data_IF_455068482958
#
_entry.id   IF_455068482958
#
_cell.length_a   1.000
_cell.length_b   1.000
_cell.length_c   1.000
_cell.angle_alpha   90.00
_cell.angle_beta   90.00
_cell.angle_gamma   90.00
#
_symmetry.space_group_name_H-M   'P 1'
#
loop_
_entity.id
_entity.type
_entity.pdbx_description
1 polymer ?
#
# COMPACT_ATOMS: atom_id res chain seq x y z
N UNK A 1 -26.70 29.87 -1.43
CA UNK A 1 -25.90 28.73 -0.82
C UNK A 1 -25.70 29.25 0.35
N UNK A 2 -25.57 28.26 1.27
CA UNK A 2 -25.75 28.16 2.45
C UNK A 2 -24.05 28.14 2.95
N UNK A 3 -23.47 28.69 3.65
CA UNK A 3 -21.65 29.05 4.33
C UNK A 3 -21.39 27.62 3.97
N UNK A 4 -22.37 26.51 5.00
CA UNK A 4 -21.80 24.83 4.83
C UNK A 4 -21.20 24.54 3.07
N UNK A 5 -22.58 25.24 2.13
CA UNK A 5 -21.95 24.32 0.71
C UNK A 5 -21.20 25.22 0.33
N UNK A 6 -20.85 26.77 0.07
CA UNK A 6 -19.45 27.34 0.05
C UNK A 6 -18.42 26.83 0.54
N UNK A 7 -18.70 26.33 1.71
CA UNK A 7 -17.37 25.72 2.24
C UNK A 7 -17.16 24.32 1.33
N UNK A 8 -18.14 23.98 1.61
CA UNK A 8 -18.17 21.96 0.94
C UNK A 8 -17.28 22.27 -0.59
N UNK A 9 -17.62 23.21 -1.17
CA UNK A 9 -17.42 23.64 -3.10
C UNK A 9 -15.71 24.48 -2.79
N UNK A 10 -15.55 25.10 -1.89
CA UNK A 10 -14.02 25.48 -1.40
C UNK A 10 -13.58 24.01 -1.21
N UNK A 11 -13.40 23.43 -0.10
CA UNK A 11 -12.42 22.52 0.27
C UNK A 11 -12.15 21.49 -0.97
N UNK A 12 -13.78 21.21 -2.38
CA UNK A 12 -12.92 20.41 -3.12
C UNK A 12 -12.48 21.28 -3.98
N UNK A 13 -12.25 22.87 -4.38
CA UNK A 13 -11.27 23.89 -5.21
C UNK A 13 -10.18 23.65 -4.59
N UNK A 14 -9.62 23.54 -3.29
CA UNK A 14 -8.46 23.41 -2.34
C UNK A 14 -7.65 22.43 -2.85
N UNK A 15 -8.47 21.08 -2.59
CA UNK A 15 -7.85 20.14 -3.16
C UNK A 15 -7.81 19.78 -4.59
N UNK A 16 -8.51 20.22 -5.65
CA UNK A 16 -7.90 20.91 -7.12
C UNK A 16 -6.59 21.19 -7.06
N UNK A 17 -6.34 22.47 -6.10
CA UNK A 17 -5.43 23.66 -6.42
C UNK A 17 -3.90 22.48 -6.07
N UNK A 18 -4.37 21.53 -4.64
CA UNK A 18 -2.85 20.76 -4.34
C UNK A 18 -2.92 19.63 -5.36
N UNK A 19 -4.04 19.11 -6.15
CA UNK A 19 -3.37 18.54 -7.08
C UNK A 19 -2.55 19.11 -7.91
N UNK A 20 -2.89 20.15 -8.79
CA UNK A 20 -2.26 21.02 -9.87
C UNK A 20 -0.92 21.33 -9.48
N UNK A 21 -0.35 21.50 -7.61
CA UNK A 21 0.37 22.05 -7.70
C UNK A 21 1.78 20.44 -7.17
N UNK A 22 0.71 19.26 -7.19
CA UNK A 22 1.67 18.12 -7.10
C UNK A 22 2.10 17.76 -8.30
N UNK A 23 1.60 18.35 -9.51
CA UNK A 23 1.97 18.65 -11.11
C UNK A 23 1.03 17.90 -12.24
N UNK A 24 0.03 17.71 -11.48
CA UNK A 24 -1.48 17.02 -12.20
C UNK A 24 -1.78 18.44 -13.10
N UNK A 25 -1.87 17.85 -14.04
CA UNK A 25 -2.22 19.06 -15.42
C UNK A 25 -4.00 18.53 -15.74
N UNK A 26 -4.74 19.37 -15.78
CA UNK A 26 -6.54 19.52 -16.09
C UNK A 26 -6.82 19.15 -17.42
N UNK A 27 -7.29 17.64 -17.63
CA UNK A 27 -7.53 18.01 -18.92
C UNK A 27 -8.93 18.55 -19.78
N UNK A 28 -7.65 19.59 -20.52
CA UNK A 28 -8.43 20.88 -21.44
C UNK A 28 -8.97 20.02 -22.39
N UNK A 29 -9.38 18.89 -22.66
CA UNK A 29 -9.79 18.54 -24.08
C UNK A 29 -11.47 17.91 -23.59
N UNK A 30 -11.94 18.29 -22.22
CA UNK A 30 -13.36 19.06 -21.98
C UNK A 30 -14.07 20.04 -21.92
N UNK A 31 -13.82 20.52 -23.31
CA UNK A 31 -14.61 22.44 -23.21
C UNK A 31 -15.74 21.88 -23.17
N UNK A 32 -17.25 21.85 -22.33
CA UNK A 32 -18.27 22.43 -21.81
C UNK A 32 -18.63 24.06 -22.20
N UNK A 33 -18.20 24.68 -23.53
CA UNK A 33 -19.19 26.12 -23.99
C UNK A 33 -18.90 26.58 -22.54
N UNK A 34 -18.46 27.65 -22.48
CA UNK A 34 -18.68 29.13 -21.10
C UNK A 34 -20.52 28.99 -21.13
N UNK A 35 -21.51 28.59 -21.13
CA UNK A 35 -22.77 28.82 -21.10
C UNK A 35 -23.55 28.36 -19.53
N UNK A 36 -23.56 28.64 -18.44
CA UNK A 36 -24.76 28.48 -17.66
C UNK A 36 -25.29 26.70 -17.52
N UNK A 37 -24.02 25.99 -17.15
CA UNK A 37 -24.75 24.63 -16.68
C UNK A 37 -22.65 24.08 -15.65
N UNK A 38 -22.78 24.96 -14.46
CA UNK A 38 -21.57 24.74 -13.85
C UNK A 38 -20.59 23.34 -13.85
N UNK A 39 -21.24 22.53 -14.19
CA UNK A 39 -20.71 20.65 -13.27
C UNK A 39 -21.26 19.67 -14.40
N UNK A 40 -21.87 19.93 -15.40
CA UNK A 40 -22.16 18.67 -16.19
C UNK A 40 -21.17 18.04 -17.16
N UNK A 41 -20.35 16.68 -16.43
CA UNK A 41 -20.28 15.43 -16.62
C UNK A 41 -20.64 14.33 -15.85
N UNK A 42 -21.79 13.78 -16.61
CA UNK A 42 -21.78 12.44 -16.11
C UNK A 42 -21.02 11.69 -15.92
N UNK A 43 -21.13 10.48 -14.36
CA UNK A 43 -20.66 9.26 -14.42
C UNK A 43 -20.96 8.45 -15.80
N UNK A 44 -20.58 7.21 -15.84
CA UNK A 44 -21.25 6.44 -16.30
C UNK A 44 -22.02 5.54 -15.78
N UNK A 45 -22.46 5.73 -14.35
CA UNK A 45 -23.61 5.90 -13.75
C UNK A 45 -23.48 6.81 -12.50
N UNK A 46 -24.38 7.45 -12.13
CA UNK A 46 -24.39 8.48 -10.83
C UNK A 46 -24.32 9.43 -10.79
N UNK A 47 -24.69 10.70 -11.43
CA UNK A 47 -25.17 12.18 -11.40
C UNK A 47 -24.21 12.83 -10.29
N UNK A 48 -22.82 12.87 -10.67
CA UNK A 48 -22.18 14.10 -10.18
C UNK A 48 -21.11 14.60 -10.91
N UNK A 49 -20.65 16.30 -10.55
CA UNK A 49 -19.47 16.61 -11.37
C UNK A 49 -18.08 16.21 -11.02
N UNK A 50 -17.32 16.44 -11.92
CA UNK A 50 -16.20 15.80 -11.72
C UNK A 50 -15.12 16.85 -12.56
N UNK A 51 -13.63 16.63 -12.25
CA UNK A 51 -12.50 17.39 -12.40
C UNK A 51 -11.66 16.07 -12.65
N UNK A 52 -11.32 16.01 -13.83
CA UNK A 52 -9.79 15.03 -14.77
C UNK A 52 -8.56 15.54 -14.92
N UNK A 53 -7.84 14.78 -14.11
CA UNK A 53 -6.60 15.16 -14.33
C UNK A 53 -5.67 13.89 -14.93
N UNK A 54 -4.67 14.16 -15.72
CA UNK A 54 -3.86 13.44 -15.84
C UNK A 54 -2.17 14.11 -15.09
N UNK A 55 -1.28 13.40 -15.16
CA UNK A 55 0.32 13.43 -14.81
C UNK A 55 1.41 12.65 -16.04
N UNK A 56 2.13 13.38 -16.29
CA UNK A 56 3.00 12.90 -17.37
C UNK A 56 4.07 11.57 -16.74
N UNK A 57 3.58 11.32 -15.71
CA UNK A 57 4.65 9.95 -15.29
C UNK A 57 2.84 8.50 -15.51
N UNK A 58 2.20 8.62 -16.06
CA UNK A 58 0.60 8.30 -16.21
C UNK A 58 -0.60 7.94 -14.97
N UNK A 59 0.13 8.94 -14.06
CA UNK A 59 -1.12 8.94 -12.83
C UNK A 59 -2.16 9.42 -13.63
N UNK A 60 -3.78 9.19 -13.54
CA UNK A 60 -4.65 9.75 -13.56
C UNK A 60 -5.55 10.27 -12.34
N UNK A 61 -6.26 11.15 -12.45
CA UNK A 61 -6.92 11.68 -10.79
C UNK A 61 -8.58 11.62 -11.39
N UNK A 62 -9.40 11.29 -11.26
CA UNK A 62 -11.08 11.84 -11.03
C UNK A 62 -11.32 12.29 -9.66
N UNK A 63 -11.42 13.83 -9.58
CA UNK A 63 -12.15 14.30 -8.35
C UNK A 63 -13.48 15.14 -8.78
N UNK A 64 -14.60 14.04 -8.04
CA UNK A 64 -15.76 13.91 -7.89
C UNK A 64 -16.86 14.97 -7.18
N UNK A 65 -17.40 15.61 -7.19
CA UNK A 65 -18.53 16.58 -6.33
C UNK A 65 -19.70 15.70 -5.79
N UNK A 66 -20.10 15.06 -4.66
CA UNK A 66 -21.31 14.90 -4.45
C UNK A 66 -21.61 13.62 -5.13
N UNK A 67 -21.03 12.55 -6.04
CA UNK A 67 -21.46 11.10 -6.59
C UNK A 67 -21.91 10.64 -6.19
N UNK A 68 -23.25 9.80 -6.75
CA UNK A 68 -24.59 8.89 -6.13
C UNK A 68 -23.81 7.66 -6.06
N UNK A 69 -24.35 6.85 -4.79
CA UNK A 69 -23.53 5.53 -5.04
C UNK A 69 -25.30 4.74 -4.28
N UNK A 70 -25.96 4.36 -5.28
CA UNK A 70 -27.40 3.40 -5.27
C UNK A 70 -26.66 1.84 -5.55
N UNK A 71 -27.71 1.12 -5.09
CA UNK A 71 -27.87 -0.60 -5.49
C UNK A 71 -27.61 -0.69 -7.02
N UNK A 72 -27.17 -1.76 -7.30
CA UNK A 72 -26.79 -2.87 -8.54
C UNK A 72 -27.95 -2.24 -9.27
N UNK A 73 -28.00 -2.00 -10.55
CA UNK A 73 -29.01 -2.15 -11.42
C UNK A 73 -28.74 -3.40 -12.06
N UNK A 74 -30.08 -4.05 -12.76
CA UNK A 74 -29.44 -6.00 -13.80
C UNK A 74 -27.99 -5.81 -14.10
N UNK A 75 -27.38 -7.02 -14.13
CA UNK A 75 -25.97 -6.86 -14.95
C UNK A 75 -25.15 -5.65 -14.73
N UNK A 76 -24.82 -4.87 -13.99
CA UNK A 76 -24.25 -3.78 -13.89
C UNK A 76 -22.73 -3.92 -13.13
N UNK A 77 -21.80 -4.28 -13.87
CA UNK A 77 -20.39 -5.10 -13.29
C UNK A 77 -19.35 -3.42 -13.44
N UNK A 78 -18.20 -3.66 -12.91
CA UNK A 78 -17.10 -2.84 -12.58
C UNK A 78 -17.08 -1.49 -12.10
N UNK A 79 -17.86 -1.51 -11.29
CA UNK A 79 -18.70 -0.37 -10.11
C UNK A 79 -18.96 -0.25 -8.88
N UNK A 80 -19.38 0.78 -8.67
CA UNK A 80 -19.44 0.92 -7.24
C UNK A 80 -21.04 0.70 -6.96
N UNK A 81 -21.37 0.45 -5.70
CA UNK A 81 -22.99 0.61 -5.09
C UNK A 81 -22.77 0.62 -3.57
N UNK A 82 -23.91 0.61 -3.61
CA UNK A 82 -24.47 0.90 -2.15
C UNK A 82 -25.86 -0.44 -1.63
N UNK A 83 -25.53 -1.52 -1.43
CA UNK A 83 -26.86 -2.22 -0.90
C UNK A 83 -27.92 -1.88 -0.26
N UNK A 84 -27.82 -1.04 0.69
CA UNK A 84 -28.54 -0.54 1.99
C UNK A 84 -29.20 0.62 1.46
N UNK A 85 -28.60 1.83 1.86
CA UNK A 85 -29.00 3.01 1.48
C UNK A 85 -28.22 4.03 0.54
N UNK A 86 -28.56 4.93 0.08
CA UNK A 86 -27.87 6.05 -1.34
C UNK A 86 -27.37 6.67 -0.72
N UNK A 87 -25.86 6.40 -0.93
CA UNK A 87 -24.71 7.33 0.19
C UNK A 87 -24.19 8.40 -1.36
N UNK A 88 -23.86 9.67 -1.03
CA UNK A 88 -23.63 10.81 -1.29
C UNK A 88 -22.38 11.39 -0.81
N UNK A 89 -21.11 10.90 -0.29
CA UNK A 89 -20.13 11.98 -0.46
C UNK A 89 -20.19 13.16 -0.76
N UNK A 90 -19.08 14.18 -0.12
CA UNK A 90 -19.21 15.25 -0.61
C UNK A 90 -18.42 15.29 -1.63
N UNK A 91 -17.13 14.42 -1.57
CA UNK A 91 -15.74 14.79 -2.53
C UNK A 91 -15.49 13.12 -2.21
N UNK A 92 -15.17 12.42 -3.69
CA UNK A 92 -14.80 11.25 -3.90
C UNK A 92 -13.60 11.50 -4.81
N UNK A 93 -11.83 11.08 -4.81
CA UNK A 93 -11.30 11.04 -5.12
C UNK A 93 -10.40 9.81 -5.77
N UNK A 94 -10.85 9.55 -7.34
CA UNK A 94 -10.35 7.85 -7.79
C UNK A 94 -9.18 8.48 -8.40
N UNK A 95 -7.58 7.88 -8.26
CA UNK A 95 -6.56 7.47 -8.79
C UNK A 95 -6.25 6.22 -9.83
N UNK A 96 -6.05 6.43 -10.69
CA UNK A 96 -5.30 5.36 -11.74
C UNK A 96 -4.23 5.31 -11.72
N UNK A 97 -3.51 4.23 -11.33
CA UNK A 97 -1.95 4.35 -11.45
C UNK A 97 -1.65 3.67 -12.77
N UNK A 98 -0.20 3.93 -13.25
CA UNK A 98 0.08 3.14 -14.74
C UNK A 98 -0.26 1.91 -14.40
N UNK A 99 -0.35 0.91 -13.73
CA UNK A 99 -0.54 -0.62 -13.88
C UNK A 99 -2.16 -0.74 -14.35
N UNK A 100 -2.94 0.67 -14.12
CA UNK A 100 -4.12 0.23 -14.57
C UNK A 100 -5.22 0.19 -12.90
N UNK A 101 -4.54 -0.04 -12.30
CA UNK A 101 -5.07 -0.37 -10.47
C UNK A 101 -5.89 1.14 -10.24
N UNK A 102 -7.12 0.93 -9.74
CA UNK A 102 -7.59 1.86 -9.18
C UNK A 102 -7.90 2.28 -7.99
N UNK A 103 -7.62 3.28 -7.25
CA UNK A 103 -7.74 3.62 -5.63
C UNK A 103 -7.90 4.99 -5.02
N UNK A 104 -9.23 4.60 -4.04
CA UNK A 104 -9.88 5.69 -3.43
C UNK A 104 -10.14 6.09 -2.50
N UNK A 105 -10.71 7.76 -2.20
CA UNK A 105 -10.29 8.13 -1.25
C UNK A 105 -11.72 8.55 -0.78
N UNK A 106 -12.53 8.72 -0.03
CA UNK A 106 -13.31 10.24 0.64
C UNK A 106 -12.94 11.24 1.12
N UNK A 107 -14.03 12.46 0.62
CA UNK A 107 -13.12 13.32 1.56
C UNK A 107 -14.93 14.22 1.63
N UNK A 108 -15.09 14.19 3.09
CA UNK A 108 -16.14 15.06 3.46
C UNK A 108 -16.43 15.81 4.34
N UNK A 109 -16.79 17.22 3.53
CA UNK A 109 -16.89 18.37 4.48
C UNK A 109 -17.61 19.02 5.26
N UNK A 110 -17.31 19.74 6.84
CA UNK A 110 -18.06 19.78 7.70
C UNK A 110 -17.75 21.00 8.38
N UNK A 111 -18.50 22.23 7.90
CA UNK A 111 -18.45 23.23 8.70
C UNK A 111 -18.73 23.59 9.99
N UNK A 112 -18.41 22.63 11.14
CA UNK A 112 -18.40 22.88 12.36
C UNK A 112 -16.93 22.21 13.04
N UNK A 113 -16.93 22.47 14.54
CA UNK A 113 -16.12 22.08 15.17
C UNK A 113 -16.13 21.64 16.25
N UNK A 114 -15.98 20.69 17.40
CA UNK A 114 -16.18 20.08 18.71
C UNK A 114 -14.84 21.16 19.07
N UNK A 115 -15.43 21.76 20.59
CA UNK A 115 -14.46 22.16 21.29
C UNK A 115 -14.12 21.40 22.88
N UNK A 116 -14.25 20.16 22.64
CA UNK A 116 -14.46 19.00 23.99
C UNK A 116 -13.13 19.44 24.27
N UNK A 117 -11.78 18.95 24.13
CA UNK A 117 -10.99 18.47 24.47
C UNK A 117 -9.31 19.12 23.92
N UNK A 118 -9.03 20.03 24.92
CA UNK A 118 -7.53 20.49 24.87
C UNK A 118 -6.82 21.57 23.91
N UNK A 119 -7.98 22.52 23.80
CA UNK A 119 -7.75 23.93 23.27
C UNK A 119 -7.73 23.92 21.36
N UNK A 120 -7.96 22.70 20.47
CA UNK A 120 -7.48 22.48 19.70
C UNK A 120 -8.71 22.41 18.98
N UNK A 121 -9.28 23.05 17.59
CA UNK A 121 -10.47 22.78 17.06
C UNK A 121 -10.64 21.13 16.48
N UNK A 122 -11.68 20.67 16.86
CA UNK A 122 -11.51 19.32 16.38
C UNK A 122 -13.05 18.44 15.62
N UNK A 123 -13.17 17.73 14.92
CA UNK A 123 -13.81 17.08 14.62
C UNK A 123 -14.81 16.36 15.30
N UNK A 124 -16.59 16.87 14.91
CA UNK A 124 -17.38 16.40 15.91
C UNK A 124 -17.35 14.80 15.87
N UNK A 125 -17.86 13.71 17.01
CA UNK A 125 -17.75 12.00 16.89
C UNK A 125 -18.46 11.99 15.48
N UNK A 126 -19.89 12.58 15.58
CA UNK A 126 -20.73 12.17 14.07
C UNK A 126 -20.47 12.39 13.00
N UNK A 127 -19.49 13.21 12.80
CA UNK A 127 -18.76 13.05 11.02
C UNK A 127 -17.39 12.39 10.72
N UNK A 128 -17.13 12.25 12.08
CA UNK A 128 -15.85 10.60 12.41
C UNK A 128 -16.72 9.53 11.86
N UNK A 129 -18.03 9.67 12.54
CA UNK A 129 -18.42 8.09 12.05
C UNK A 129 -19.68 7.84 10.92
N UNK A 130 -19.88 9.02 10.41
CA UNK A 130 -19.86 9.14 9.02
C UNK A 130 -19.41 8.62 7.53
N UNK A 131 -17.64 8.67 8.15
CA UNK A 131 -16.78 8.22 7.21
C UNK A 131 -16.85 7.10 7.51
N UNK A 132 -16.75 6.62 8.47
CA UNK A 132 -17.13 4.73 8.59
C UNK A 132 -18.14 4.43 7.86
N UNK A 133 -18.80 4.93 7.91
CA UNK A 133 -20.44 4.46 7.27
C UNK A 133 -20.36 4.92 5.60
N UNK A 134 -19.39 5.21 5.01
CA UNK A 134 -19.07 5.58 3.89
C UNK A 134 -17.99 4.31 3.11
N UNK A 135 -17.17 4.12 3.81
CA UNK A 135 -15.98 3.26 3.60
C UNK A 135 -16.81 1.82 3.57
N UNK A 136 -17.37 1.65 4.62
CA UNK A 136 -18.25 0.48 4.89
C UNK A 136 -19.54 -0.21 3.48
N UNK A 137 -20.47 1.02 3.59
CA UNK A 137 -21.25 0.82 2.76
C UNK A 137 -21.44 0.84 1.44
N UNK A 138 -19.76 0.88 0.87
CA UNK A 138 -19.76 1.22 -0.32
C UNK A 138 -18.68 -0.22 -0.81
N UNK A 139 -19.20 -0.92 -1.62
CA UNK A 139 -18.63 -2.19 -2.65
C UNK A 139 -18.66 -2.15 -3.90
N UNK A 140 -17.39 -2.55 -4.28
CA UNK A 140 -17.13 -2.45 -5.82
C UNK A 140 -17.50 -4.12 -6.43
N UNK A 141 -18.10 -4.17 -7.14
CA UNK A 141 -18.51 -5.20 -7.87
C UNK A 141 -17.69 -5.90 -9.12
N UNK A 142 -16.87 -6.43 -9.21
CA UNK A 142 -16.17 -6.95 -10.36
C UNK A 142 -16.48 -7.92 -10.81
N UNK A 143 -16.52 -8.02 -12.10
CA UNK A 143 -16.95 -9.34 -13.11
C UNK A 143 -15.90 -10.26 -12.94
N UNK A 144 -16.34 -11.72 -12.47
CA UNK A 144 -15.19 -13.02 -12.19
C UNK A 144 -15.53 -13.73 -13.21
N UNK A 145 -14.23 -14.41 -13.23
CA UNK A 145 -14.15 -15.26 -14.62
C UNK A 145 -14.94 -16.62 -14.70
N UNK A 146 -15.85 -16.94 -13.43
CA UNK A 146 -17.03 -17.68 -13.58
C UNK A 146 -18.54 -17.39 -14.39
N UNK A 147 -18.63 -16.26 -14.50
CA UNK A 147 -19.75 -14.82 -14.53
C UNK A 147 -20.48 -14.33 -13.62
N UNK A 148 -19.69 -14.58 -12.44
CA UNK A 148 -20.59 -14.31 -11.21
C UNK A 148 -19.80 -12.65 -10.59
N UNK A 149 -20.19 -12.13 -9.60
CA UNK A 149 -19.92 -11.12 -9.69
C UNK A 149 -18.78 -10.96 -7.83
N UNK A 150 -17.46 -10.52 -7.91
CA UNK A 150 -16.97 -10.24 -6.89
C UNK A 150 -16.68 -9.30 -6.04
N UNK A 151 -17.06 -9.11 -5.31
CA UNK A 151 -17.15 -8.15 -4.16
C UNK A 151 -15.86 -7.95 -3.51
N UNK A 152 -15.58 -6.42 -3.72
CA UNK A 152 -14.21 -5.80 -2.49
C UNK A 152 -14.60 -4.41 -2.33
N UNK A 153 -13.65 -3.71 -1.21
CA UNK A 153 -14.23 -2.66 -0.30
C UNK A 153 -13.16 -1.94 -1.32
N UNK A 154 -13.52 -0.74 -1.98
CA UNK A 154 -13.03 0.27 -2.77
C UNK A 154 -12.38 1.31 -2.46
N UNK A 155 -12.93 1.47 -1.40
CA UNK A 155 -12.32 3.18 -0.71
C UNK A 155 -11.03 2.72 0.75
N UNK A 156 -10.17 3.19 0.46
CA UNK A 156 -9.13 3.02 1.05
C UNK A 156 -8.85 3.50 2.62
N UNK A 157 -9.47 5.35 2.64
CA UNK A 157 -9.33 5.97 3.42
C UNK A 157 -10.63 6.74 3.45
N UNK A 158 -10.98 7.19 4.73
CA UNK A 158 -12.40 8.38 4.79
C UNK A 158 -12.52 9.29 5.49
N UNK A 159 -12.30 10.45 4.98
CA UNK A 159 -11.76 11.70 6.05
C UNK A 159 -12.28 12.95 6.08
N UNK A 160 -12.84 13.80 6.85
CA UNK A 160 -13.26 15.08 7.33
C UNK A 160 -12.27 16.26 6.63
N UNK A 161 -13.11 16.86 6.30
CA UNK A 161 -12.34 18.62 6.03
C UNK A 161 -13.18 19.24 6.85
N UNK A 162 -12.58 20.11 7.41
CA UNK A 162 -13.47 20.59 8.68
C UNK A 162 -12.76 22.30 9.50
N UNK A 163 -13.41 23.47 9.45
CA UNK A 163 -12.72 24.81 9.46
C UNK A 163 -11.55 25.05 11.11
N UNK A 164 -11.15 24.24 11.28
CA UNK A 164 -10.01 24.37 12.35
C UNK A 164 -8.81 24.81 12.82
N UNK A 165 -8.70 25.54 13.22
CA UNK A 165 -7.41 26.29 13.61
C UNK A 165 -6.51 26.15 14.23
N UNK A 166 -5.44 25.59 13.48
CA UNK A 166 -4.44 24.87 13.74
C UNK A 166 -3.15 24.92 13.27
N UNK A 167 -1.81 25.36 14.25
CA UNK A 167 -0.29 25.57 13.71
C UNK A 167 0.25 23.93 13.54
N UNK A 168 0.10 23.67 12.10
CA UNK A 168 0.68 22.78 11.51
C UNK A 168 1.94 21.93 11.69
N UNK A 169 2.42 23.58 11.91
CA UNK A 169 4.11 22.77 12.17
C UNK A 169 4.90 22.83 12.76
N UNK A 170 3.88 22.97 14.37
CA UNK A 170 3.83 22.92 15.75
C UNK A 170 3.61 22.05 16.46
N UNK A 171 2.36 21.57 15.63
CA UNK A 171 1.51 20.12 16.59
C UNK A 171 1.83 18.86 15.54
N UNK A 172 0.92 18.12 16.39
CA UNK A 172 1.11 17.38 15.24
C UNK A 172 -0.69 16.86 15.11
N UNK A 173 -1.20 16.56 14.30
CA UNK A 173 -2.40 16.09 13.58
C UNK A 173 -3.13 15.52 14.44
N UNK A 174 -4.11 15.24 15.62
CA UNK A 174 -4.69 14.62 16.28
C UNK A 174 -5.75 13.48 15.97
N UNK A 175 -5.69 13.24 14.74
CA UNK A 175 -5.93 12.39 13.75
C UNK A 175 -4.97 11.64 13.15
N UNK A 176 -3.91 11.77 13.06
CA UNK A 176 -2.49 10.97 12.82
C UNK A 176 -2.34 9.42 13.02
N UNK A 177 -3.01 9.14 14.61
CA UNK A 177 -2.92 7.70 14.74
C UNK A 177 -4.13 6.84 14.12
N UNK A 178 -5.37 7.37 14.09
CA UNK A 178 -6.48 6.97 13.39
C UNK A 178 -6.27 7.08 11.78
N UNK A 179 -6.06 8.00 11.25
CA UNK A 179 -5.28 7.54 10.11
C UNK A 179 -5.10 6.55 9.51
N UNK A 180 -3.67 6.33 10.37
CA UNK A 180 -2.42 5.43 9.89
C UNK A 180 -2.62 4.14 10.59
N UNK A 181 -3.73 3.55 11.52
CA UNK A 181 -3.80 2.46 12.40
C UNK A 181 -5.44 2.01 11.42
N UNK A 182 -6.40 2.68 11.04
CA UNK A 182 -7.70 2.75 10.61
C UNK A 182 -7.92 3.08 9.40
N UNK A 183 -7.22 4.02 8.95
CA UNK A 183 -7.72 5.02 7.70
C UNK A 183 -8.66 6.10 7.70
N UNK A 184 -9.21 6.57 8.52
CA UNK A 184 -10.22 7.03 8.99
C UNK A 184 -10.05 8.33 9.98
N UNK A 185 -10.08 10.10 9.91
CA UNK A 185 -9.95 10.53 10.12
C UNK A 185 -10.24 11.88 9.69
N UNK A 186 -9.53 12.87 9.98
CA UNK A 186 -9.72 14.02 8.99
C UNK A 186 -8.41 15.58 9.30
N UNK A 187 -8.86 16.27 8.11
CA UNK A 187 -7.43 17.29 8.06
C UNK A 187 -7.85 18.57 8.20
N UNK A 188 -7.67 19.58 8.85
CA UNK A 188 -7.86 20.94 9.22
C UNK A 188 -8.01 21.97 7.92
N UNK A 189 -8.40 22.11 6.88
CA UNK A 189 -9.19 22.40 5.88
C UNK A 189 -9.83 24.20 6.05
N UNK A 190 -8.93 25.17 6.61
CA UNK A 190 -9.25 26.65 6.90
C UNK A 190 -9.09 27.64 5.57
N UNK A 191 -9.85 28.11 5.19
CA UNK A 191 -9.40 29.37 4.01
C UNK A 191 -8.01 30.09 4.65
N UNK A 192 -7.68 30.54 3.70
CA UNK A 192 -6.45 31.43 3.95
C UNK A 192 -5.73 30.79 4.71
N UNK A 193 -5.00 29.88 4.60
CA UNK A 193 -4.08 28.87 4.78
C UNK A 193 -3.16 27.72 4.25
N UNK A 194 -1.82 27.02 4.62
CA UNK A 194 -1.48 26.22 3.43
C UNK A 194 -2.07 25.03 3.85
N UNK A 195 -2.62 24.49 4.82
CA UNK A 195 -3.02 23.13 4.41
C UNK A 195 -2.51 22.31 4.68
N UNK A 196 -1.31 22.30 5.60
CA UNK A 196 -0.19 21.45 5.20
C UNK A 196 -0.06 20.05 5.44
N UNK A 197 -1.06 19.41 6.53
CA UNK A 197 -1.20 18.00 6.35
C UNK A 197 -1.65 17.34 5.46
N UNK A 198 -3.12 18.42 4.89
CA UNK A 198 -3.70 17.74 3.72
C UNK A 198 -2.26 17.34 2.41
N UNK A 199 -1.92 18.81 2.46
CA UNK A 199 -0.98 18.67 1.02
C UNK A 199 -0.12 17.81 1.16
N UNK A 200 0.49 17.30 2.28
CA UNK A 200 1.41 16.16 2.75
C UNK A 200 1.29 14.98 2.59
N UNK A 201 -0.64 14.73 3.12
CA UNK A 201 -1.42 13.51 2.53
C UNK A 201 -1.26 13.24 1.08
N UNK A 202 -1.97 14.12 0.64
CA UNK A 202 -2.15 13.58 -0.85
C UNK A 202 -0.57 13.78 -1.41
N UNK A 203 0.59 14.51 -1.06
CA UNK A 203 1.92 14.13 -1.91
C UNK A 203 2.60 12.98 -1.12
N UNK A 204 1.93 12.43 -0.20
CA UNK A 204 2.64 11.10 -0.04
C UNK A 204 1.95 9.92 -1.23
N UNK A 205 0.64 10.32 -1.01
CA UNK A 205 0.00 9.21 -1.88
C UNK A 205 0.26 9.58 -3.63
N UNK A 206 0.10 10.89 -4.22
CA UNK A 206 0.64 10.95 -5.32
C UNK A 206 2.54 10.89 -5.69
N UNK A 207 3.00 11.39 -4.66
CA UNK A 207 4.32 11.90 -5.03
C UNK A 207 4.25 13.67 -5.39
N UNK A 208 5.54 13.65 -6.12
CA UNK A 208 5.42 15.32 -6.99
C UNK A 208 6.10 15.29 -7.99
N UNK A 209 5.80 16.10 -9.31
CA UNK A 209 6.66 16.56 -10.24
C UNK A 209 7.25 17.48 -10.06
N UNK A 210 8.57 17.47 -9.80
CA UNK A 210 9.74 18.73 -9.89
C UNK A 210 10.46 18.85 -11.01
N UNK A 211 10.37 19.89 -11.84
CA UNK A 211 10.75 20.56 -13.14
C UNK A 211 12.37 20.31 -12.93
N UNK A 212 13.10 20.04 -11.30
CA UNK A 212 14.65 19.95 -11.74
C UNK A 212 15.33 18.06 -11.87
N UNK A 213 16.15 18.26 -12.36
CA UNK A 213 16.46 16.36 -13.00
C UNK A 213 16.76 15.96 -11.60
N UNK A 214 16.68 16.10 -10.83
CA UNK A 214 16.77 15.46 -9.02
C UNK A 214 15.32 14.75 -9.19
N UNK A 215 15.15 13.40 -9.54
CA UNK A 215 14.20 12.41 -10.17
C UNK A 215 12.82 12.40 -8.22
N UNK A 216 11.95 12.12 -8.28
CA UNK A 216 11.08 11.55 -7.48
C UNK A 216 10.24 10.96 -7.96
N UNK A 217 10.00 9.74 -6.82
CA UNK A 217 9.33 8.67 -7.37
C UNK A 217 7.95 8.64 -7.38
N UNK A 218 7.09 7.96 -8.49
CA UNK A 218 5.90 7.65 -8.60
C UNK A 218 5.29 6.57 -7.19
N UNK A 219 4.32 6.93 -6.55
CA UNK A 219 3.66 5.86 -6.06
C UNK A 219 3.63 4.85 -6.94
N UNK A 220 3.97 3.36 -6.23
CA UNK A 220 3.11 2.16 -7.02
C UNK A 220 1.83 2.03 -6.38
N UNK A 221 1.14 1.34 -6.66
CA UNK A 221 -0.32 1.35 -6.33
C UNK A 221 -0.07 0.12 -4.96
N UNK A 222 0.85 -0.95 -5.12
CA UNK A 222 0.80 -2.25 -4.39
C UNK A 222 1.23 -1.63 -3.11
N UNK A 223 2.04 0.03 -2.90
CA UNK A 223 2.22 0.88 -1.54
C UNK A 223 1.50 0.86 -0.33
N UNK A 224 -0.15 1.41 -1.61
CA UNK A 224 -1.21 1.82 -0.75
C UNK A 224 -1.73 0.55 -0.45
N UNK A 225 -2.03 -0.72 -0.28
CA UNK A 225 -2.17 -1.77 -0.52
C UNK A 225 -1.23 -2.77 0.96
N UNK A 226 -0.30 -2.26 0.31
CA UNK A 226 0.71 -2.67 2.20
C UNK A 226 0.39 -1.70 3.87
N UNK A 227 -0.22 -0.85 3.43
CA UNK A 227 -0.78 0.21 4.87
C UNK A 227 -1.84 -0.92 5.82
N UNK A 228 -1.64 -0.50 7.11
CA UNK A 228 -1.89 -1.67 8.42
C UNK A 228 -3.79 -1.34 7.80
N UNK A 229 -4.12 -0.42 7.88
CA UNK A 229 -5.02 0.24 7.62
C UNK A 229 -6.17 -0.64 6.51
N UNK A 230 -5.15 -1.09 5.50
CA UNK A 230 -6.00 -1.75 4.23
C UNK A 230 -6.05 -2.61 4.65
N UNK A 231 -5.47 -3.20 5.75
CA UNK A 231 -4.82 -4.97 6.00
C UNK A 231 -5.84 -5.34 6.77
N UNK A 232 -7.00 -4.66 7.67
CA UNK A 232 -7.60 -5.18 9.00
C UNK A 232 -8.89 -5.94 7.92
N UNK A 233 -8.63 -7.12 8.28
CA UNK A 233 -10.05 -8.59 8.27
C UNK A 233 -10.83 -8.59 9.41
N UNK A 234 -11.97 -8.79 9.04
CA UNK A 234 -12.52 -9.95 9.77
C UNK A 234 -11.85 -11.02 10.99
N UNK A 235 -11.88 -11.34 11.96
CA UNK A 235 -11.51 -12.16 13.00
C UNK A 235 -11.42 -13.53 12.28
N UNK A 236 -10.63 -14.02 12.38
CA UNK A 236 -10.60 -15.34 11.47
C UNK A 236 -10.51 -15.29 9.96
N UNK A 237 -10.22 -14.30 8.85
CA UNK A 237 -10.09 -14.06 8.08
C UNK A 237 -8.54 -13.61 7.62
N UNK A 238 -8.00 -13.90 6.48
CA UNK A 238 -6.56 -13.29 6.50
C UNK A 238 -6.79 -12.51 4.89
N UNK A 239 -6.18 -11.00 4.72
CA UNK A 239 -6.41 -11.09 3.16
C UNK A 239 -5.09 -10.88 2.56
N UNK A 240 -4.73 -11.19 1.61
CA UNK A 240 -3.43 -11.40 1.31
C UNK A 240 -3.08 -10.80 -0.16
N UNK A 241 -2.25 -10.21 -0.52
CA UNK A 241 -2.20 -9.34 -1.88
C UNK A 241 -1.77 -10.48 -2.80
N UNK A 242 -1.05 -11.51 -2.53
CA UNK A 242 -0.06 -12.50 -3.18
C UNK A 242 -0.41 -14.22 -2.93
N UNK A 243 -0.98 -14.93 -3.28
CA UNK A 243 -1.55 -16.27 -2.90
C UNK A 243 -0.39 -17.44 -2.99
N UNK A 244 0.90 -16.92 -3.64
CA UNK A 244 1.93 -17.67 -3.57
C UNK A 244 3.62 -17.04 -3.02
N UNK A 245 3.32 -16.03 -2.13
CA UNK A 245 4.78 -14.86 -2.17
C UNK A 245 5.40 -16.04 -1.51
N UNK A 246 6.68 -16.31 -2.04
CA UNK A 246 7.86 -17.00 -1.78
C UNK A 246 9.23 -15.66 -1.06
N UNK A 247 9.69 -16.16 0.23
CA UNK A 247 10.62 -15.64 0.74
C UNK A 247 11.79 -16.15 -0.14
N UNK A 248 12.83 -15.66 -0.68
CA UNK A 248 13.73 -16.54 -1.46
C UNK A 248 14.96 -15.49 -0.43
N UNK A 249 15.80 -16.14 0.28
CA UNK A 249 16.91 -15.66 0.68
C UNK A 249 18.22 -16.55 1.27
N UNK A 250 19.31 -15.94 1.16
CA UNK A 250 20.71 -16.60 1.72
C UNK A 250 20.84 -17.15 2.93
N UNK A 251 21.13 -18.64 3.28
CA UNK A 251 21.48 -18.84 4.81
C UNK A 251 23.06 -18.03 5.27
N UNK A 252 22.76 -17.41 6.26
CA UNK A 252 24.32 -16.83 6.55
C UNK A 252 25.40 -17.65 6.96
N UNK A 253 26.19 -17.33 7.29
CA UNK A 253 27.68 -18.25 7.25
C UNK A 253 27.54 -19.25 8.09
N UNK A 254 28.80 -20.19 8.20
CA UNK A 254 28.62 -21.59 9.48
C UNK A 254 29.21 -21.23 10.59
N UNK A 255 29.86 -19.95 11.03
CA UNK A 255 30.59 -20.00 11.84
C UNK A 255 29.81 -20.09 13.27
N UNK A 256 29.84 -20.82 13.83
CA UNK A 256 29.57 -21.48 15.31
C UNK A 256 27.93 -21.89 15.07
N UNK A 257 27.35 -22.31 13.83
CA UNK A 257 26.63 -23.13 14.13
C UNK A 257 26.67 -24.46 13.85
N UNK A 258 25.96 -25.53 14.04
CA UNK A 258 25.89 -26.72 13.82
C UNK A 258 25.44 -27.19 12.96
N UNK A 259 26.86 -28.28 12.11
CA UNK A 259 26.58 -28.60 10.69
C UNK A 259 24.86 -29.32 10.49
N UNK A 260 24.53 -29.97 11.14
CA UNK A 260 22.95 -30.40 11.07
C UNK A 260 22.05 -29.51 10.53
N UNK A 261 22.35 -28.60 11.27
CA UNK A 261 21.43 -27.13 11.01
C UNK A 261 21.82 -26.64 9.25
N UNK A 262 22.62 -26.71 8.74
CA UNK A 262 22.65 -26.70 7.73
C UNK A 262 22.51 -28.09 6.60
N UNK A 263 22.99 -29.25 6.90
CA UNK A 263 22.58 -30.38 6.21
C UNK A 263 20.86 -30.51 6.18
N UNK A 264 19.87 -30.23 7.20
CA UNK A 264 19.15 -30.23 6.66
C UNK A 264 18.44 -29.34 5.83
N UNK A 265 18.90 -28.62 5.46
CA UNK A 265 18.42 -27.66 4.24
C UNK A 265 18.96 -28.12 3.08
N UNK A 266 20.35 -28.86 2.78
CA UNK A 266 20.55 -29.75 1.32
C UNK A 266 19.73 -31.07 1.31
N UNK A 267 18.92 -31.01 2.43
CA UNK A 267 18.26 -32.53 2.20
C UNK A 267 16.51 -32.00 2.30
N UNK A 268 16.16 -30.97 2.24
CA UNK A 268 14.95 -30.48 2.18
C UNK A 268 14.24 -30.70 3.45
N UNK A 269 14.89 -31.22 4.68
CA UNK A 269 14.58 -31.31 5.45
C UNK A 269 14.76 -30.04 6.80
N UNK A 270 14.64 -28.79 6.27
CA UNK A 270 14.82 -27.73 7.40
C UNK A 270 13.10 -27.40 7.94
N UNK A 271 12.98 -27.43 9.34
CA UNK A 271 12.09 -27.05 10.00
C UNK A 271 11.76 -25.61 10.43
N UNK A 272 13.13 -24.70 10.76
CA UNK A 272 13.33 -23.40 10.98
C UNK A 272 14.08 -22.64 10.17
N UNK A 273 13.37 -21.42 9.62
CA UNK A 273 14.54 -19.85 9.21
C UNK A 273 14.07 -18.89 9.82
N UNK A 274 15.10 -18.65 9.76
CA UNK A 274 15.32 -16.64 10.86
C UNK A 274 15.93 -15.94 10.10
N UNK A 275 15.49 -14.54 10.17
CA UNK A 275 15.98 -13.25 9.76
C UNK A 275 15.77 -12.40 10.48
N UNK A 276 16.73 -11.31 11.01
CA UNK A 276 16.52 -9.98 11.73
C UNK A 276 15.80 -9.29 11.17
N UNK A 277 14.69 -8.32 12.43
CA UNK A 277 13.89 -7.57 11.86
C UNK A 277 14.63 -6.83 10.85
N UNK A 278 15.62 -5.91 11.37
CA UNK A 278 16.30 -5.11 10.90
C UNK A 278 16.61 -5.40 9.53
N UNK A 279 16.95 -6.32 8.90
CA UNK A 279 17.15 -6.89 7.93
C UNK A 279 16.11 -6.44 6.64
N UNK A 280 14.56 -7.24 7.42
CA UNK A 280 13.30 -6.94 6.63
C UNK A 280 13.18 -4.83 6.43
N UNK A 281 13.69 -4.68 7.37
CA UNK A 281 13.34 -3.10 7.58
C UNK A 281 14.54 -2.35 6.61
N UNK A 282 15.58 -2.86 6.72
CA UNK A 282 16.92 -2.04 5.99
C UNK A 282 16.63 -2.33 4.27
N UNK A 283 15.77 -3.71 4.09
CA UNK A 283 15.21 -4.16 2.68
C UNK A 283 13.56 -2.90 2.63
N UNK A 284 13.44 -2.61 3.49
CA UNK A 284 12.19 -1.60 3.46
C UNK A 284 10.85 -2.56 3.22
N UNK A 285 10.93 -3.58 3.41
CA UNK A 285 9.93 -4.62 3.39
C UNK A 285 8.99 -4.19 4.41
N UNK A 286 7.61 -4.14 4.22
CA UNK A 286 6.29 -3.86 5.46
C UNK A 286 6.18 -5.34 6.26
N UNK A 287 6.11 -5.08 7.35
CA UNK A 287 6.13 -6.21 8.30
C UNK A 287 4.46 -7.03 7.74
N UNK A 288 3.54 -6.35 7.28
CA UNK A 288 2.64 -6.82 6.59
C UNK A 288 3.23 -8.00 5.51
N UNK A 289 4.02 -7.67 4.51
CA UNK A 289 4.26 -7.84 3.59
C UNK A 289 4.95 -9.61 3.83
N UNK A 290 5.90 -9.36 5.06
CA UNK A 290 6.09 -10.66 5.57
C UNK A 290 5.17 -11.72 5.89
N UNK A 291 4.16 -10.84 7.05
CA UNK A 291 3.22 -12.03 7.41
C UNK A 291 2.12 -12.67 6.41
N UNK A 292 2.45 -12.30 5.08
CA UNK A 292 1.70 -12.91 3.62
C UNK A 292 2.60 -13.94 3.05
N UNK A 293 3.79 -14.22 3.38
CA UNK A 293 4.67 -15.15 3.30
C UNK A 293 4.25 -16.59 3.56
N UNK A 294 4.45 -17.03 1.73
CA UNK A 294 3.99 -18.65 2.03
C UNK A 294 4.55 -19.34 1.57
N UNK A 295 5.71 -19.13 1.36
CA UNK A 295 6.93 -20.21 1.30
C UNK A 295 8.12 -19.76 1.54
N UNK A 296 8.85 -20.40 1.75
CA UNK A 296 10.60 -20.11 1.60
C UNK A 296 11.67 -20.89 0.85
N UNK A 297 12.41 -20.15 -0.05
CA UNK A 297 13.17 -20.52 -0.96
C UNK A 297 14.88 -20.36 -0.17
N UNK A 298 15.20 -21.07 0.12
CA UNK A 298 16.94 -21.06 1.55
C UNK A 298 18.52 -21.10 0.15
N UNK A 299 18.94 -20.37 -0.28
CA UNK A 299 19.95 -20.59 -1.03
C UNK A 299 21.31 -21.10 0.40
N UNK A 300 21.74 -22.21 -0.52
CA UNK A 300 22.73 -23.14 0.71
C UNK A 300 23.86 -23.48 0.18
N UNK A 301 24.93 -22.46 0.35
CA UNK A 301 26.20 -23.49 -0.22
C UNK A 301 26.86 -24.96 0.00
N UNK A 302 26.92 -25.52 -1.28
CA UNK A 302 27.68 -26.79 -1.34
C UNK A 302 29.11 -26.74 -0.65
N UNK A 303 29.99 -28.09 -0.17
CA UNK A 303 31.38 -28.27 0.00
C UNK A 303 31.52 -28.20 -1.16
N UNK A 304 33.08 -27.21 -2.38
CA UNK A 304 33.58 -27.67 -3.46
C UNK A 304 32.47 -26.77 -4.56
N UNK A 305 31.64 -25.97 -4.34
CA UNK A 305 31.14 -25.10 -5.30
C UNK A 305 31.18 -23.53 -5.16
N UNK A 306 31.19 -22.62 -5.73
CA UNK A 306 31.74 -21.87 -5.62
C UNK A 306 29.87 -20.90 -5.12
N UNK A 307 28.93 -20.96 -5.98
CA UNK A 307 27.78 -20.75 -5.57
C UNK A 307 26.72 -20.70 -5.10
N UNK A 308 25.82 -20.45 -4.20
CA UNK A 308 24.93 -21.10 -3.31
C UNK A 308 23.99 -21.28 -4.31
N UNK A 309 22.75 -22.61 -4.18
CA UNK A 309 21.68 -22.91 -4.71
C UNK A 309 20.97 -23.18 -3.97
N UNK A 310 19.56 -22.79 -4.64
CA UNK A 310 18.29 -23.22 -4.23
C UNK A 310 17.43 -24.63 -4.70
N UNK A 311 17.33 -25.33 -3.92
CA UNK A 311 17.14 -26.88 -4.28
C UNK A 311 15.57 -27.23 -3.80
N UNK A 312 15.19 -26.19 -2.76
CA UNK A 312 13.71 -26.28 -2.14
C UNK A 312 13.27 -25.24 -1.94
N UNK A 313 11.59 -25.86 -2.33
CA UNK A 313 10.80 -24.53 -1.52
C UNK A 313 10.08 -24.92 -0.21
N UNK A 314 9.88 -24.47 0.79
CA UNK A 314 9.64 -24.85 2.10
C UNK A 314 8.09 -24.12 2.04
N UNK A 315 7.22 -24.73 2.28
CA UNK A 315 5.93 -24.17 2.91
C UNK A 315 6.36 -23.19 4.19
N UNK A 316 5.51 -22.49 4.32
CA UNK A 316 5.56 -22.00 5.86
C UNK A 316 4.53 -22.02 6.77
N UNK A 317 4.51 -22.78 7.83
CA UNK A 317 3.68 -23.08 8.46
C UNK A 317 2.86 -22.21 9.52
N UNK A 318 4.31 -20.86 9.99
CA UNK A 318 4.03 -20.35 11.09
C UNK A 318 5.13 -19.03 11.02
N UNK A 319 4.95 -17.67 11.42
CA UNK A 319 5.62 -16.51 11.25
C UNK A 319 5.31 -15.75 12.77
N UNK A 320 6.93 -16.37 12.86
CA UNK A 320 6.66 -15.33 14.66
C UNK A 320 7.50 -14.04 15.06
N UNK A 321 7.17 -13.44 15.13
CA UNK A 321 8.13 -12.54 15.94
C UNK A 321 8.83 -12.36 17.06
N UNK A 322 10.21 -12.77 17.83
CA UNK A 322 10.96 -13.40 18.59
C UNK A 322 12.21 -12.68 18.53
N UNK A 323 12.51 -12.52 20.03
CA UNK A 323 14.09 -11.91 20.57
C UNK A 323 14.83 -13.42 19.98
N UNK A 324 16.19 -12.97 19.83
CA UNK A 324 16.85 -14.02 19.08
C UNK A 324 17.48 -14.90 20.20
N UNK A 325 17.66 -14.31 21.55
CA UNK A 325 17.85 -15.28 23.20
C UNK A 325 16.56 -16.39 23.59
N UNK A 326 15.85 -15.99 22.79
CA UNK A 326 14.68 -16.77 22.91
C UNK A 326 14.50 -18.23 22.22
N UNK A 327 15.67 -17.98 20.74
CA UNK A 327 15.74 -19.46 20.06
C UNK A 327 16.24 -20.13 20.77
N UNK A 328 16.03 -21.99 20.17
CA UNK A 328 16.07 -23.32 20.69
C UNK A 328 17.49 -23.36 20.21
N UNK A 329 18.25 -24.18 19.81
CA UNK A 329 19.54 -24.96 18.87
C UNK A 329 18.62 -25.41 17.81
N UNK A 330 17.77 -26.09 17.83
CA UNK A 330 16.83 -26.81 16.71
C UNK A 330 16.81 -25.20 15.96
N UNK A 331 16.36 -24.10 16.48
CA UNK A 331 15.70 -22.84 15.35
C UNK A 331 16.82 -22.31 14.86
N UNK A 332 17.79 -21.88 14.99
CA UNK A 332 18.66 -21.34 15.10
C UNK A 332 20.37 -21.96 14.26
N UNK A 333 20.63 -23.39 14.87
CA UNK A 333 21.57 -23.93 14.93
C UNK A 333 23.07 -23.59 16.20
N UNK A 334 22.80 -22.81 16.80
CA UNK A 334 23.28 -21.94 17.80
C UNK A 334 22.27 -21.18 18.50
N UNK A 335 22.91 -21.05 19.78
CA UNK A 335 22.13 -20.10 21.05
C UNK A 335 23.08 -19.17 21.18
N UNK A 336 22.34 -18.22 21.21
CA UNK A 336 22.80 -17.22 21.51
C UNK A 336 21.79 -16.09 22.60
N UNK A 337 22.67 -16.25 23.84
CA UNK A 337 21.32 -15.57 25.00
C UNK A 337 21.92 -14.31 25.37
N UNK A 338 23.09 -13.21 24.57
CA UNK A 338 23.48 -12.60 24.77
C UNK A 338 22.61 -11.02 23.90
N UNK A 339 21.91 -11.87 22.74
CA UNK A 339 21.36 -11.31 21.50
C UNK A 339 19.90 -10.95 21.70
N UNK A 340 19.28 -9.35 22.42
CA UNK A 340 17.69 -9.48 22.59
C UNK A 340 17.17 -8.86 21.44
N UNK A 341 17.56 -8.87 19.99
CA UNK A 341 17.27 -8.49 18.63
C UNK A 341 16.16 -9.29 18.46
N UNK A 342 14.83 -8.38 17.69
CA UNK A 342 13.85 -9.02 17.13
C UNK A 342 14.09 -9.64 15.80
N UNK A 343 13.87 -11.10 15.85
CA UNK A 343 13.53 -11.73 14.55
C UNK A 343 12.46 -12.16 13.83
N UNK A 344 12.34 -12.71 12.82
CA UNK A 344 10.95 -13.08 12.29
C UNK A 344 11.78 -14.86 11.77
N UNK A 345 10.92 -15.17 12.57
CA UNK A 345 10.83 -16.58 13.04
C UNK A 345 9.92 -17.63 11.96
N UNK A 346 10.54 -18.16 11.14
CA UNK A 346 9.76 -19.03 10.33
C UNK A 346 9.82 -20.61 10.96
N UNK A 347 8.35 -20.94 10.47
CA UNK A 347 8.34 -22.48 11.01
C UNK A 347 8.38 -22.67 9.62
N UNK A 348 9.25 -24.02 8.98
CA UNK A 348 9.24 -24.83 7.56
C UNK A 348 8.25 -25.92 7.62
N UNK A 349 7.88 -26.13 6.77
CA UNK A 349 6.73 -27.24 6.98
C UNK A 349 7.03 -28.21 5.40
N UNK A 350 6.37 -28.80 4.87
CA UNK A 350 6.81 -29.88 3.55
C UNK A 350 7.61 -29.31 2.65
N UNK A 351 8.68 -30.08 1.73
CA UNK A 351 9.49 -29.03 1.06
C UNK A 351 8.97 -29.89 -0.30
N UNK A 352 8.87 -29.20 -1.91
CA UNK A 352 9.16 -29.34 -2.81
C UNK A 352 10.61 -29.17 -3.39
N UNK A 353 11.09 -30.12 -4.17
CA UNK A 353 12.31 -29.83 -4.93
C UNK A 353 12.09 -29.18 -5.84
N UNK A 354 12.88 -27.85 -6.73
CA UNK A 354 13.37 -27.01 -7.50
C UNK A 354 14.11 -27.55 -8.53
N UNK A 355 14.29 -27.14 -9.40
CA UNK A 355 15.14 -26.91 -10.70
C UNK A 355 16.86 -26.18 -9.90
N UNK A 356 17.69 -26.90 -9.77
CA UNK A 356 18.86 -25.92 -8.85
C UNK A 356 18.80 -24.59 -9.56
N UNK A 357 18.61 -23.20 -8.60
CA UNK A 357 18.75 -21.90 -9.33
C UNK A 357 19.59 -21.67 -8.49
N UNK A 358 20.95 -20.93 -9.28
CA UNK A 358 22.22 -20.72 -8.97
C UNK A 358 22.23 -19.25 -8.51
N UNK A 359 22.62 -19.09 -7.41
CA UNK A 359 22.53 -17.41 -7.02
C UNK A 359 23.94 -17.30 -6.61
N UNK A 360 24.38 -16.07 -7.53
CA UNK A 360 25.61 -15.84 -7.95
C UNK A 360 26.39 -14.87 -6.01
N UNK A 361 27.65 -15.59 -6.30
CA UNK A 361 28.36 -14.78 -4.79
C UNK A 361 28.46 -15.72 -3.68
N UNK A 362 29.58 -15.87 -3.12
CA UNK A 362 29.95 -16.49 -1.97
C UNK A 362 29.53 -15.16 -0.59
N UNK A 363 29.98 -14.23 -0.70
CA UNK A 363 29.80 -12.98 -0.24
C UNK A 363 28.30 -11.67 0.05
N UNK A 364 27.77 -11.66 1.17
CA UNK A 364 26.76 -10.99 1.46
C UNK A 364 25.64 -11.90 1.60
N UNK A 365 24.58 -11.48 1.98
CA UNK A 365 23.30 -11.75 2.50
C UNK A 365 22.45 -11.18 1.06
N UNK A 366 21.79 -12.33 0.59
CA UNK A 366 20.66 -11.84 -0.51
C UNK A 366 19.34 -12.08 0.13
N UNK A 367 18.48 -11.11 -0.28
CA UNK A 367 17.11 -11.15 -0.10
C UNK A 367 16.20 -10.50 -1.10
N UNK A 368 15.12 -11.21 -1.43
CA UNK A 368 14.28 -10.99 -2.62
C UNK A 368 13.18 -11.54 -1.94
N UNK A 369 11.48 -11.15 -2.62
CA UNK A 369 10.21 -11.65 -2.73
C UNK A 369 9.82 -11.21 -3.91
N UNK A 370 9.74 -13.07 -4.18
CA UNK A 370 8.96 -13.45 -5.87
C UNK A 370 7.76 -13.94 -5.37
N UNK A 371 6.96 -14.47 -7.05
CA UNK A 371 6.35 -16.11 -6.50
C UNK A 371 7.01 -16.78 -6.43
N UNK A 372 6.27 -18.09 -5.73
CA UNK A 372 6.21 -19.57 -5.98
C UNK A 372 6.33 -20.04 -7.81
N UNK A 373 5.75 -19.73 -8.18
CA UNK A 373 5.60 -19.82 -9.90
C UNK A 373 6.77 -19.87 -11.00
N UNK A 374 6.91 -18.16 -9.87
CA UNK A 374 8.26 -17.48 -10.83
C UNK A 374 9.62 -18.49 -10.64
N UNK A 375 10.13 -18.89 -9.22
CA UNK A 375 10.93 -19.29 -8.48
C UNK A 375 10.27 -20.76 -9.40
N UNK A 376 9.41 -21.46 -10.06
CA UNK A 376 9.42 -23.05 -10.16
C UNK A 376 9.91 -22.47 -12.10
N UNK A 377 10.01 -21.73 -12.51
CA UNK A 377 9.99 -21.15 -14.09
C UNK A 377 11.65 -20.77 -14.32
N UNK A 378 11.90 -19.96 -13.58
CA UNK A 378 13.00 -19.26 -13.72
C UNK A 378 14.63 -20.15 -13.45
N UNK A 379 15.37 -19.79 -13.98
CA UNK A 379 16.56 -20.66 -14.10
C UNK A 379 17.87 -19.35 -13.52
N UNK A 380 17.98 -18.27 -13.64
CA UNK A 380 18.98 -17.66 -13.43
C UNK A 380 18.53 -16.67 -12.25
N UNK A 381 18.99 -15.93 -10.99
CA UNK A 381 18.51 -14.96 -10.26
C UNK A 381 17.80 -14.33 -10.94
N UNK A 382 19.01 -13.54 -11.86
CA UNK A 382 18.62 -12.08 -12.31
C UNK A 382 17.28 -12.34 -13.26
N UNK A 383 16.92 -13.57 -13.41
CA UNK A 383 15.24 -13.39 -14.17
C UNK A 383 14.30 -13.64 -13.15
N UNK A 384 14.60 -13.60 -11.90
CA UNK A 384 13.40 -13.62 -10.72
C UNK A 384 12.88 -11.98 -11.17
N UNK A 385 11.30 -12.26 -11.29
CA UNK A 385 10.66 -11.01 -10.37
C UNK A 385 10.62 -10.48 -8.99
N UNK A 386 11.20 -9.52 -8.51
CA UNK A 386 10.78 -9.41 -7.63
C UNK A 386 9.38 -8.09 -6.70
N UNK A 387 9.00 -8.44 -6.65
CA UNK A 387 7.09 -8.31 -6.18
C UNK A 387 7.25 -6.74 -5.38
N UNK A 388 8.56 -6.51 -4.76
CA UNK A 388 8.27 -5.39 -3.22
C UNK A 388 10.01 -5.09 -4.24
N UNK A 389 10.57 -4.89 -5.02
CA UNK A 389 11.67 -4.09 -5.82
C UNK A 389 11.45 -2.62 -5.67
N UNK A 390 10.20 -1.82 -5.93
CA UNK A 390 9.77 -0.51 -5.58
C UNK A 390 9.61 0.00 -4.62
N UNK A 391 9.92 -0.63 -3.03
CA UNK A 391 9.66 -0.75 -1.95
C UNK A 391 11.65 -0.05 -1.51
N UNK A 392 12.53 -0.86 -2.37
CA UNK A 392 13.83 -0.50 -2.03
C UNK A 392 14.86 0.49 -3.22
N UNK A 393 13.93 0.91 -4.37
CA UNK A 393 14.60 1.35 -5.36
C UNK A 393 14.66 3.33 -4.40
N UNK A 394 15.86 3.56 -4.74
CA UNK A 394 16.13 4.70 -4.31
C UNK A 394 16.98 4.95 -5.96
N UNK A 395 16.53 5.59 -6.60
CA UNK A 395 16.31 5.57 -8.36
C UNK A 395 17.48 6.80 -9.02
N UNK A 396 18.51 5.91 -8.91
CA UNK A 396 20.17 6.07 -9.62
C UNK A 396 19.52 7.27 -10.93
N UNK A 397 20.36 8.32 -10.99
CA UNK A 397 20.17 9.16 -12.02
C UNK A 397 19.96 8.23 -13.58
N UNK A 398 18.89 8.18 -14.41
CA UNK A 398 19.44 7.54 -15.61
C UNK A 398 20.87 8.42 -16.32
N UNK A 399 21.75 7.94 -16.28
CA UNK A 399 22.77 8.06 -17.21
C UNK A 399 22.19 8.77 -18.22
N UNK A 400 22.36 10.46 -18.69
CA UNK A 400 21.77 10.95 -20.50
C UNK A 400 22.69 9.70 -20.93
N UNK A 401 22.34 9.37 -22.21
CA UNK A 401 22.66 8.95 -23.58
C UNK A 401 23.60 9.76 -24.12
N UNK A 402 24.95 9.46 -24.02
CA UNK A 402 25.97 10.15 -24.80
C UNK A 402 25.45 10.05 -26.37
N UNK A 403 24.80 11.68 -26.69
CA UNK A 403 25.36 12.60 -27.81
C UNK A 403 26.66 12.50 -27.89
N UNK A 404 27.03 12.27 -29.28
CA UNK A 404 28.24 12.30 -29.94
C UNK A 404 28.10 13.84 -30.48
#
# INVERSE_FOLDING_TARGET
KSVAELYEIWCLLEIRNILSDLGFQEDSFFQPSLRKSFFEKELPEGGGAAFSFVRPDGLAIRLSHEPVFSRPKNGAFNSIFSWTTVQKPDIFLEAQFPDGKKIRWIFDAKYRISSEEEGFDLIPDDAINQMHRYRDALVYLSKSGDGEGDKSRPVLGAFVLYPGWIDEEKVTNPYKKSIEEVGIGGFPLLPGRENLWLRSFLGEMFGQVVQSETLRRVPESDEHLLKDSVRIAPTGLSLSRYRDLTLVASLSGRTGREKEYFERFLQGKAGWYHIPVSTTENYKVARTAIREIRYCAIAVSSTGVPDRRIEFLYDVLSIRLVRRNEFTLEQAGKIDLSNSALYWLFELGSSRTLKPLVVPGKRGFRFMLTGARDLMESREWKDLPDRYAFLREERLPVSGEGSE
#
